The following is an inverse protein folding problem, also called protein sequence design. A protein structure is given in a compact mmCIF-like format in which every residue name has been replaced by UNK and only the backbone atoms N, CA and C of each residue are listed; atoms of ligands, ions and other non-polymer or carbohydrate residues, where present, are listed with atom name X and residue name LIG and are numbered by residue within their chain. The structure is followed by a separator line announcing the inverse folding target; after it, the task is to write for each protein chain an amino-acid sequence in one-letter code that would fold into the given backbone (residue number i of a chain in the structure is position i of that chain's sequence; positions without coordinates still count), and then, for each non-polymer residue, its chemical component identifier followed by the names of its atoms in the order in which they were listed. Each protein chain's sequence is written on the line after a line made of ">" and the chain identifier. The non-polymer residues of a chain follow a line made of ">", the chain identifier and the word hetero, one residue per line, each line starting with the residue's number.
data_IF_715546577781
#
_entry.id   IF_715546577781
#
_cell.length_a   1.000
_cell.length_b   1.000
_cell.length_c   1.000
_cell.angle_alpha   90.00
_cell.angle_beta   90.00
_cell.angle_gamma   90.00
#
_symmetry.space_group_name_H-M   'P 1'
#
loop_
_entity.id
_entity.type
_entity.pdbx_description
1 polymer ?
#
# COMPACT_ATOMS: atom_id res chain seq x y z
N UNK A 1 2.77 32.07 38.82
CA UNK A 1 1.68 30.62 38.17
C UNK A 1 2.49 30.05 36.46
N UNK A 2 3.46 30.48 35.79
CA UNK A 2 4.02 29.82 34.52
C UNK A 2 4.84 29.09 35.06
N UNK A 3 5.23 28.14 35.84
CA UNK A 3 6.66 27.15 36.16
C UNK A 3 6.19 26.20 36.16
N UNK A 4 4.81 26.12 36.88
CA UNK A 4 3.87 24.95 36.90
C UNK A 4 3.46 24.05 35.89
N UNK A 5 2.81 25.06 35.02
CA UNK A 5 2.41 24.82 33.67
C UNK A 5 3.10 24.01 32.75
N UNK A 6 4.78 25.03 32.87
CA UNK A 6 5.77 24.60 31.92
C UNK A 6 6.14 23.21 32.16
N UNK A 7 6.40 22.84 33.42
CA UNK A 7 6.35 21.66 33.67
C UNK A 7 5.78 20.51 33.09
N UNK A 8 4.13 20.56 33.29
CA UNK A 8 3.23 19.52 32.74
C UNK A 8 3.52 19.82 30.98
N UNK A 9 3.80 20.47 30.38
CA UNK A 9 3.85 20.61 28.76
C UNK A 9 4.92 19.69 28.86
N UNK A 10 6.43 19.85 29.21
CA UNK A 10 7.61 19.09 28.91
C UNK A 10 7.25 17.31 29.47
N UNK A 11 6.64 17.18 30.03
CA UNK A 11 6.43 16.16 30.75
C UNK A 11 5.84 15.08 29.72
N UNK A 12 4.27 15.86 29.32
CA UNK A 12 3.36 15.23 28.57
C UNK A 12 4.44 15.40 27.41
N UNK A 13 5.02 16.32 26.56
CA UNK A 13 6.07 15.97 25.35
C UNK A 13 6.57 15.16 25.38
N UNK A 14 7.79 14.43 26.38
CA UNK A 14 8.47 13.47 26.74
C UNK A 14 7.83 12.66 26.66
N UNK A 15 6.54 12.51 27.57
CA UNK A 15 6.17 10.57 27.59
C UNK A 15 5.36 10.37 25.76
N UNK A 16 5.22 11.39 24.73
CA UNK A 16 4.37 10.87 23.57
C UNK A 16 6.21 10.79 23.02
N UNK A 17 6.88 11.16 23.13
CA UNK A 17 7.94 10.42 22.48
C UNK A 17 8.55 9.61 23.06
N UNK A 18 9.00 9.39 24.19
CA UNK A 18 8.72 7.57 24.64
C UNK A 18 8.07 6.39 24.18
N UNK A 19 7.00 7.23 23.89
CA UNK A 19 5.99 6.04 24.22
C UNK A 19 6.06 5.83 22.31
N UNK A 20 6.28 7.46 20.95
CA UNK A 20 6.50 6.97 20.18
C UNK A 20 7.34 5.82 20.03
N UNK A 21 8.96 5.94 20.12
CA UNK A 21 9.72 5.58 20.49
C UNK A 21 10.02 3.39 21.07
N UNK A 22 9.13 3.53 22.08
CA UNK A 22 8.89 2.53 22.56
C UNK A 22 7.80 1.46 21.65
N UNK A 23 6.99 2.46 20.54
CA UNK A 23 5.95 1.80 19.52
C UNK A 23 7.00 1.28 18.42
N UNK A 24 8.15 2.12 18.00
CA UNK A 24 9.12 2.12 16.93
C UNK A 24 9.61 0.60 17.22
N UNK A 25 9.97 0.67 18.56
CA UNK A 25 10.96 -0.92 19.18
C UNK A 25 10.34 -1.73 18.87
N UNK A 26 8.68 -2.06 19.60
CA UNK A 26 7.73 -2.87 19.24
C UNK A 26 7.75 -3.11 17.86
N UNK A 27 7.44 -2.91 17.16
CA UNK A 27 7.56 -2.47 15.43
C UNK A 27 9.02 -3.29 14.91
N UNK A 28 10.24 -2.71 15.50
CA UNK A 28 11.27 -3.46 14.78
C UNK A 28 11.53 -4.99 15.49
N UNK A 29 11.32 -5.03 16.85
CA UNK A 29 11.54 -6.54 17.51
C UNK A 29 10.40 -7.51 16.81
N UNK A 30 9.59 -7.10 16.27
CA UNK A 30 8.15 -7.64 15.39
C UNK A 30 9.03 -8.08 14.29
N UNK A 31 9.26 -7.38 13.52
CA UNK A 31 9.48 -7.23 12.03
C UNK A 31 11.07 -7.31 11.41
N UNK A 32 11.98 -6.90 12.41
CA UNK A 32 13.46 -6.72 11.82
C UNK A 32 13.76 -8.32 11.38
N UNK A 33 13.95 -9.31 12.33
CA UNK A 33 14.08 -10.53 12.02
C UNK A 33 13.31 -11.93 11.62
N UNK A 34 12.26 -11.06 11.45
CA UNK A 34 10.84 -11.79 11.22
C UNK A 34 10.18 -11.49 9.87
N UNK A 35 10.67 -11.41 9.03
CA UNK A 35 9.99 -10.82 7.51
C UNK A 35 8.69 -12.43 7.18
N UNK A 36 7.84 -11.75 6.55
CA UNK A 36 6.86 -12.70 6.00
C UNK A 36 7.28 -12.71 4.86
N UNK A 37 8.17 -13.88 4.43
CA UNK A 37 8.15 -14.39 3.03
C UNK A 37 7.02 -14.85 2.18
N UNK A 38 6.56 -14.32 1.51
CA UNK A 38 5.46 -14.80 0.27
C UNK A 38 6.01 -15.03 -0.83
N UNK A 39 5.03 -16.03 -1.94
CA UNK A 39 5.54 -15.93 -3.41
C UNK A 39 5.83 -14.45 -3.73
N UNK A 40 5.53 -13.21 -3.73
CA UNK A 40 5.39 -12.09 -4.77
C UNK A 40 7.13 -11.16 -4.36
N UNK A 41 7.40 -11.50 -2.91
CA UNK A 41 8.73 -11.42 -2.72
C UNK A 41 10.24 -12.18 -4.01
N UNK A 42 9.64 -13.06 -4.46
CA UNK A 42 10.23 -14.09 -5.45
C UNK A 42 10.84 -13.29 -6.63
N UNK A 43 9.62 -12.84 -7.14
CA UNK A 43 9.99 -12.13 -8.50
C UNK A 43 10.28 -10.41 -8.44
N UNK A 44 10.14 -10.22 -7.29
CA UNK A 44 10.58 -8.53 -6.61
C UNK A 44 12.18 -8.97 -6.79
N UNK A 45 12.79 -9.77 -6.20
CA UNK A 45 14.11 -10.39 -5.90
C UNK A 45 14.79 -10.70 -7.15
N UNK A 46 14.21 -11.39 -8.00
CA UNK A 46 14.57 -11.22 -9.64
C UNK A 46 14.62 -10.21 -10.38
N UNK A 47 13.30 -9.18 -10.31
CA UNK A 47 13.26 -8.29 -10.92
C UNK A 47 14.65 -7.00 -10.72
N UNK A 48 14.84 -7.08 -9.33
CA UNK A 48 15.77 -6.63 -8.81
C UNK A 48 16.99 -6.76 -9.50
N UNK A 49 17.54 -8.04 -9.42
CA UNK A 49 18.78 -8.73 -9.84
C UNK A 49 18.83 -8.15 -11.63
N UNK A 50 17.06 -8.40 -12.55
CA UNK A 50 17.42 -8.20 -13.96
C UNK A 50 17.85 -6.86 -13.91
N UNK A 51 17.39 -5.88 -13.06
CA UNK A 51 18.15 -4.63 -13.57
C UNK A 51 19.86 -4.10 -13.39
N UNK A 52 20.36 -5.43 -12.88
CA UNK A 52 21.81 -5.53 -13.02
C UNK A 52 22.85 -6.22 -14.46
N UNK A 53 22.10 -7.03 -14.38
CA UNK A 53 22.32 -8.43 -15.04
C UNK A 53 21.60 -8.38 -16.29
N UNK A 54 20.78 -7.95 -16.51
CA UNK A 54 19.71 -8.11 -17.67
C UNK A 54 19.50 -8.98 -18.02
N UNK A 55 19.48 -10.56 -17.88
CA UNK A 55 19.27 -11.62 -18.02
C UNK A 55 18.30 -12.24 -16.66
N UNK A 56 17.04 -12.98 -17.50
CA UNK A 56 15.99 -13.38 -17.00
C UNK A 56 16.41 -14.61 -16.41
N UNK A 57 17.54 -15.91 -17.01
CA UNK A 57 18.05 -17.25 -16.15
C UNK A 57 18.73 -17.23 -15.25
N UNK A 58 19.35 -16.04 -15.24
CA UNK A 58 20.50 -15.48 -13.90
C UNK A 58 19.85 -15.11 -12.82
N UNK A 59 18.58 -14.22 -12.75
CA UNK A 59 17.85 -13.81 -12.48
C UNK A 59 16.80 -14.14 -11.64
N UNK A 60 16.82 -15.32 -12.43
CA UNK A 60 15.32 -16.32 -11.77
C UNK A 60 16.24 -17.47 -11.24
N UNK A 61 17.38 -17.77 -11.02
CA UNK A 61 18.21 -18.86 -10.30
C UNK A 61 18.73 -18.45 -9.15
N UNK A 62 18.94 -17.03 -9.24
CA UNK A 62 19.52 -15.88 -7.90
C UNK A 62 19.06 -16.08 -7.15
N UNK A 63 17.30 -15.74 -7.39
CA UNK A 63 16.17 -15.39 -6.55
C UNK A 63 15.71 -16.80 -5.63
N UNK A 64 15.78 -18.00 -6.31
CA UNK A 64 15.29 -19.00 -5.79
C UNK A 64 16.51 -19.93 -5.08
N UNK A 65 18.30 -19.58 -5.21
CA UNK A 65 18.88 -19.93 -4.16
C UNK A 65 19.05 -18.76 -3.34
N UNK A 66 18.99 -17.53 -3.36
CA UNK A 66 18.56 -16.34 -2.17
C UNK A 66 17.58 -16.80 -1.20
N UNK A 67 16.09 -17.28 -1.52
CA UNK A 67 15.07 -17.95 -0.73
C UNK A 67 15.76 -18.85 -0.48
N UNK A 68 16.05 -20.14 -0.84
CA UNK A 68 16.60 -21.56 -0.40
C UNK A 68 17.18 -21.46 0.79
N UNK A 69 18.57 -20.18 0.65
CA UNK A 69 19.63 -19.58 1.34
C UNK A 69 18.82 -18.70 2.99
N UNK A 70 18.03 -17.82 2.54
CA UNK A 70 17.50 -17.14 3.40
C UNK A 70 16.25 -17.53 4.46
N UNK A 71 15.47 -18.81 3.70
CA UNK A 71 14.31 -18.92 4.45
C UNK A 71 13.82 -20.39 3.97
N UNK A 72 14.75 -20.87 4.53
CA UNK A 72 14.72 -22.66 4.03
C UNK A 72 13.41 -23.64 4.21
N UNK A 73 13.22 -22.69 5.68
CA UNK A 73 11.70 -23.46 6.09
C UNK A 73 10.18 -22.99 5.30
N UNK A 74 10.29 -22.17 4.43
CA UNK A 74 9.03 -21.64 3.43
C UNK A 74 9.79 -22.41 1.83
N UNK A 75 10.61 -22.71 1.85
CA UNK A 75 11.16 -22.99 0.43
C UNK A 75 10.03 -23.72 -0.27
N UNK A 76 10.34 -25.18 0.36
CA UNK A 76 8.93 -26.01 -0.38
C UNK A 76 7.66 -25.21 -0.50
N UNK A 77 6.96 -24.60 0.52
CA UNK A 77 5.68 -24.03 0.38
C UNK A 77 5.69 -22.84 -1.02
N UNK A 78 6.85 -22.34 -0.96
CA UNK A 78 6.82 -21.53 -1.89
C UNK A 78 7.42 -21.39 -3.22
N UNK A 79 8.21 -22.16 -3.28
CA UNK A 79 8.69 -22.67 -4.70
C UNK A 79 7.82 -23.82 -5.54
N UNK A 80 7.43 -25.14 -5.05
CA UNK A 80 6.79 -25.95 -5.28
C UNK A 80 5.89 -26.72 -4.46
N UNK A 81 4.66 -26.02 -4.15
CA UNK A 81 3.26 -26.05 -3.89
C UNK A 81 2.30 -25.91 -4.90
N UNK A 82 1.69 -26.78 -5.80
CA UNK A 82 0.89 -26.67 -6.57
C UNK A 82 1.89 -26.20 -8.33
N UNK A 83 0.63 -26.90 -9.81
CA UNK A 83 1.38 -26.52 -10.58
C UNK A 83 2.25 -25.42 -11.16
N UNK A 84 1.04 -23.97 -10.55
CA UNK A 84 1.49 -22.97 -10.78
C UNK A 84 3.09 -22.54 -10.39
N UNK A 85 3.71 -22.95 -9.32
CA UNK A 85 4.64 -22.52 -8.47
C UNK A 85 6.02 -23.50 -8.79
N UNK A 86 5.43 -24.73 -9.25
CA UNK A 86 6.20 -25.82 -9.16
C UNK A 86 6.90 -25.44 -11.17
N UNK A 87 6.00 -24.77 -11.67
CA UNK A 87 6.24 -24.13 -13.14
C UNK A 87 6.84 -22.73 -12.79
N UNK A 88 7.05 -21.92 -11.99
CA UNK A 88 7.76 -20.85 -12.17
C UNK A 88 9.26 -20.97 -11.85
N UNK A 89 9.31 -22.12 -10.69
CA UNK A 89 10.51 -22.51 -10.05
C UNK A 89 11.52 -23.58 -10.74
N UNK A 90 10.66 -24.16 -11.35
CA UNK A 90 12.20 -25.21 -12.27
C UNK A 90 12.11 -24.80 -14.36
N UNK A 91 10.90 -23.90 -14.54
CA UNK A 91 11.04 -23.16 -15.97
C UNK A 91 11.43 -21.69 -15.94
N UNK A 92 12.50 -21.03 -16.09
CA UNK A 92 12.92 -19.77 -16.24
C UNK A 92 12.42 -18.49 -17.45
N UNK A 93 11.33 -19.47 -19.10
CA UNK A 93 11.06 -18.97 -19.10
C UNK A 93 9.62 -18.64 -18.78
N UNK A 94 8.77 -19.27 -18.55
CA UNK A 94 7.65 -19.57 -17.61
C UNK A 94 7.69 -17.95 -16.70
N UNK A 95 8.80 -17.86 -15.67
CA UNK A 95 8.83 -17.30 -14.81
C UNK A 95 9.07 -15.97 -15.61
N UNK A 96 10.26 -15.89 -16.48
CA UNK A 96 10.50 -14.64 -16.82
C UNK A 96 8.87 -13.76 -17.49
N UNK A 97 8.07 -14.84 -18.06
CA UNK A 97 6.79 -14.48 -18.99
C UNK A 97 5.98 -13.48 -18.15
N UNK A 98 6.33 -13.65 -16.53
CA UNK A 98 5.20 -13.20 -15.63
C UNK A 98 5.90 -11.81 -14.60
N UNK A 99 7.22 -11.80 -15.21
CA UNK A 99 7.80 -10.80 -14.23
C UNK A 99 7.27 -9.55 -15.03
N UNK A 100 6.67 -8.99 -15.92
CA UNK A 100 6.15 -7.78 -16.12
C UNK A 100 5.26 -7.44 -15.01
N UNK A 101 4.49 -8.31 -14.58
CA UNK A 101 3.31 -7.79 -13.34
C UNK A 101 4.41 -7.81 -12.31
N UNK A 102 5.57 -7.74 -12.23
CA UNK A 102 6.05 -7.65 -10.82
C UNK A 102 7.21 -6.07 -11.38
N UNK A 103 7.79 -6.50 -12.36
CA UNK A 103 8.32 -5.21 -12.67
C UNK A 103 7.92 -3.93 -13.49
N UNK A 104 6.67 -3.43 -13.27
CA UNK A 104 5.59 -2.73 -13.51
C UNK A 104 5.74 -1.67 -12.23
N UNK A 105 6.12 -2.18 -11.03
CA UNK A 105 5.95 -2.21 -9.39
C UNK A 105 7.67 -0.81 -9.94
N UNK A 106 8.11 -0.15 -10.51
CA UNK A 106 9.73 0.12 -11.30
C UNK A 106 10.27 0.92 -10.41
N UNK A 107 9.37 2.27 -9.53
CA UNK A 107 10.47 2.78 -8.14
C UNK A 107 10.10 1.51 -7.09
N UNK A 108 9.54 0.56 -6.73
CA UNK A 108 9.75 -0.16 -5.89
C UNK A 108 11.11 -1.10 -6.21
N UNK A 109 10.96 -2.27 -7.40
CA UNK A 109 12.00 -2.79 -7.84
C UNK A 109 13.37 -1.55 -7.74
N UNK A 110 13.45 -0.70 -8.33
CA UNK A 110 14.49 0.18 -8.42
C UNK A 110 15.06 0.56 -6.57
N UNK A 111 14.29 0.66 -5.86
CA UNK A 111 14.56 0.75 -4.42
C UNK A 111 14.80 -0.10 -4.06
N UNK A 112 14.39 -1.56 -4.47
CA UNK A 112 14.88 -2.46 -3.56
C UNK A 112 16.38 -2.65 -3.93
N UNK A 113 16.73 -2.24 -5.43
CA UNK A 113 18.04 -2.39 -6.08
C UNK A 113 19.27 -1.29 -4.97
N UNK A 114 18.58 0.00 -4.84
CA UNK A 114 18.97 0.92 -4.80
C UNK A 114 19.60 0.59 -3.04
N UNK A 115 18.93 0.01 -2.12
CA UNK A 115 18.50 -0.42 -0.53
C UNK A 115 19.71 -1.57 -0.52
N UNK A 116 19.71 -2.75 -1.75
CA UNK A 116 20.53 -3.29 -1.68
C UNK A 116 22.27 -3.28 -1.61
N UNK A 117 22.20 -2.41 -2.83
CA UNK A 117 23.76 -1.69 -3.00
C UNK A 117 24.30 -1.16 -1.85
N UNK A 118 23.08 -0.14 -1.53
CA UNK A 118 24.04 1.19 -0.62
C UNK A 118 24.05 1.05 0.72
N UNK A 119 23.38 -0.56 1.25
CA UNK A 119 23.71 -1.14 2.58
C UNK A 119 24.16 -2.23 2.37
N UNK A 120 24.52 -2.75 1.18
CA UNK A 120 26.01 -3.84 1.20
C UNK A 120 24.57 -5.05 1.91
N UNK A 121 23.65 -5.13 1.40
CA UNK A 121 22.17 -6.07 2.18
C UNK A 121 21.48 -6.71 0.94
N UNK A 122 21.21 -8.41 1.06
CA UNK A 122 21.10 -9.37 0.06
C UNK A 122 19.48 -8.27 -0.10
N UNK A 123 18.61 -8.47 -1.13
CA UNK A 123 17.13 -8.32 -1.74
C UNK A 123 16.42 -8.41 -0.86
N UNK A 124 16.14 -9.50 -0.82
CA UNK A 124 15.13 -9.86 0.70
C UNK A 124 15.31 -8.94 1.78
N UNK A 125 16.78 -8.40 2.77
CA UNK A 125 16.66 -8.00 3.90
C UNK A 125 16.22 -6.29 2.96
N UNK A 126 16.55 -5.76 1.96
CA UNK A 126 16.46 -4.89 1.62
C UNK A 126 14.70 -4.72 1.14
N UNK A 127 14.25 -5.39 0.64
CA UNK A 127 12.80 -5.30 1.05
C UNK A 127 12.17 -4.98 2.30
N UNK A 128 12.76 -5.87 3.37
CA UNK A 128 12.46 -5.94 4.48
C UNK A 128 12.46 -4.70 5.20
N UNK A 129 13.73 -3.85 4.85
CA UNK A 129 13.93 -2.56 5.61
C UNK A 129 13.25 -1.87 4.96
N UNK A 130 13.14 -1.69 3.72
CA UNK A 130 11.89 -0.65 2.93
C UNK A 130 10.27 -0.27 3.97
N UNK A 131 10.04 -1.83 3.69
CA UNK A 131 8.95 -2.21 4.27
C UNK A 131 8.75 -1.74 5.72
N UNK A 132 9.74 -2.07 6.55
CA UNK A 132 9.84 -1.33 8.44
C UNK A 132 9.86 0.06 8.02
N UNK A 133 10.90 0.67 7.40
CA UNK A 133 11.26 2.23 6.98
C UNK A 133 9.65 2.66 7.03
N UNK A 134 9.01 2.37 5.92
CA UNK A 134 8.20 3.47 5.80
C UNK A 134 7.13 3.15 6.77
N UNK A 135 6.47 2.00 7.47
CA UNK A 135 6.21 1.84 8.92
C UNK A 135 6.39 2.80 9.71
N UNK A 136 7.90 3.27 10.29
CA UNK A 136 8.12 3.70 11.06
C UNK A 136 7.78 5.28 10.53
N UNK A 137 7.67 5.72 8.90
CA UNK A 137 7.65 7.14 8.69
C UNK A 137 5.94 7.33 8.65
N UNK A 138 5.11 6.25 8.60
CA UNK A 138 3.65 6.31 9.05
C UNK A 138 3.30 6.77 10.48
N UNK A 139 3.95 5.90 11.81
CA UNK A 139 4.35 6.15 12.90
C UNK A 139 4.38 7.36 13.26
N UNK A 140 5.87 8.11 12.88
CA UNK A 140 6.12 9.24 12.61
C UNK A 140 5.38 10.32 12.46
N UNK A 141 4.34 10.08 10.83
CA UNK A 141 3.55 11.13 10.64
C UNK A 141 2.48 11.29 11.11
N UNK A 142 1.57 10.33 11.88
CA UNK A 142 0.82 10.46 12.45
C UNK A 142 0.83 10.73 14.10
N UNK A 143 1.99 10.28 14.66
CA UNK A 143 3.23 10.92 16.03
C UNK A 143 3.14 12.62 15.74
N UNK A 144 3.23 12.96 14.72
CA UNK A 144 4.01 14.32 14.32
C UNK A 144 2.76 15.15 13.97
N UNK A 145 1.75 14.79 13.44
CA UNK A 145 0.96 15.32 13.06
C UNK A 145 -0.47 15.39 14.61
N UNK A 146 -0.55 14.55 15.39
CA UNK A 146 -1.14 14.51 16.58
C UNK A 146 -0.21 14.99 17.60
N UNK A 147 1.09 14.83 17.88
CA UNK A 147 1.42 15.70 18.50
C UNK A 147 0.91 16.78 20.43
N UNK A 148 -0.40 17.48 19.13
CA UNK A 148 -0.76 18.36 19.79
C UNK A 148 -1.96 18.32 20.80
N UNK A 149 -2.58 16.57 20.84
CA UNK A 149 -3.86 16.28 21.48
C UNK A 149 -3.03 15.88 22.57
N UNK A 150 -4.08 15.40 23.80
CA UNK A 150 -3.82 15.05 25.17
C UNK A 150 -2.96 13.79 25.04
N UNK A 151 -2.78 13.31 25.83
CA UNK A 151 -1.85 11.85 26.08
C UNK A 151 -2.40 10.71 26.11
N UNK A 152 -3.99 10.27 26.45
CA UNK A 152 -4.80 9.56 26.67
C UNK A 152 -5.31 8.92 24.80
N UNK A 153 -5.62 10.35 23.77
CA UNK A 153 -5.64 10.10 22.59
C UNK A 153 -4.39 9.72 21.95
N UNK A 154 -3.24 10.48 22.44
CA UNK A 154 -2.17 10.47 21.90
C UNK A 154 -2.08 8.94 21.82
N UNK A 155 -1.86 8.06 23.48
CA UNK A 155 -1.52 6.51 23.34
C UNK A 155 -2.60 6.03 21.96
N UNK A 156 -3.90 6.79 22.18
CA UNK A 156 -4.78 5.55 21.36
C UNK A 156 -4.34 5.92 19.58
N UNK A 157 -4.11 6.42 19.43
CA UNK A 157 -3.11 6.17 17.97
C UNK A 157 -2.61 5.17 18.01
N UNK A 158 -1.56 4.71 18.75
CA UNK A 158 -1.32 3.05 18.80
C UNK A 158 -1.91 2.14 18.20
N UNK A 159 -2.96 2.04 19.15
CA UNK A 159 -3.88 0.94 19.20
C UNK A 159 -4.52 1.36 17.51
N UNK A 160 -5.19 2.38 17.00
CA UNK A 160 -5.56 2.65 15.70
C UNK A 160 -4.51 2.42 14.59
N UNK A 161 -3.58 2.45 14.69
CA UNK A 161 -2.34 1.80 13.98
C UNK A 161 -2.23 0.12 14.25
N UNK A 162 -2.51 -0.29 15.07
CA UNK A 162 -2.64 -1.78 15.32
C UNK A 162 -3.80 -2.42 14.69
N UNK A 163 -4.62 -2.22 14.63
CA UNK A 163 -6.16 -1.70 14.36
C UNK A 163 -6.05 -1.35 12.46
N UNK A 164 -5.14 -1.14 12.06
CA UNK A 164 -5.02 -0.72 10.89
C UNK A 164 -3.83 -1.54 10.16
N UNK A 165 -3.10 -3.06 10.86
CA UNK A 165 -2.51 -4.00 10.36
C UNK A 165 -0.93 -3.62 10.46
N UNK A 166 -0.50 -2.12 10.86
CA UNK A 166 0.76 -1.62 10.68
C UNK A 166 1.22 -2.52 10.99
N UNK A 167 1.92 -3.18 12.06
CA UNK A 167 2.44 -4.81 12.16
C UNK A 167 2.65 -5.73 11.17
N UNK A 168 1.42 -5.75 10.85
CA UNK A 168 1.88 -7.18 9.49
C UNK A 168 2.25 -6.58 8.28
N UNK A 169 2.00 -4.77 7.76
CA UNK A 169 2.46 -4.19 7.18
C UNK A 169 3.96 -4.21 7.43
N UNK A 170 4.73 -4.17 8.64
CA UNK A 170 6.06 -3.81 8.47
C UNK A 170 6.88 -5.20 8.52
N UNK A 171 6.01 -6.39 8.25
CA UNK A 171 6.94 -7.98 8.01
C UNK A 171 6.67 -8.20 6.30
N UNK A 172 5.64 -7.96 5.73
CA UNK A 172 5.28 -7.63 4.06
C UNK A 172 6.72 -7.60 3.41
N UNK A 173 6.60 -8.41 2.70
CA UNK A 173 7.59 -8.23 1.28
C UNK A 173 7.21 -7.67 -0.09
N UNK A 174 6.45 -6.39 0.49
CA UNK A 174 5.19 -6.35 -0.70
C UNK A 174 5.63 -4.14 -0.72
N UNK A 175 5.00 -3.98 -1.91
CA UNK A 175 5.07 -2.11 -1.99
C UNK A 175 4.09 -1.61 -0.89
N UNK A 176 3.15 -2.14 -0.51
CA UNK A 176 2.03 -1.94 0.43
C UNK A 176 2.44 -0.99 1.30
N UNK A 177 3.20 -1.17 1.96
CA UNK A 177 3.67 -0.44 3.48
C UNK A 177 4.20 1.12 2.75
N UNK A 178 5.20 1.20 1.53
CA UNK A 178 5.89 1.89 1.22
C UNK A 178 4.60 3.30 0.31
N UNK A 179 3.53 2.33 -0.30
CA UNK A 179 2.68 2.95 -0.86
C UNK A 179 1.77 3.30 0.32
N UNK A 180 1.32 2.74 1.19
CA UNK A 180 0.67 3.53 2.54
C UNK A 180 1.19 4.92 2.88
N UNK A 181 2.67 4.52 2.99
CA UNK A 181 3.40 6.26 3.52
C UNK A 181 3.26 6.94 2.02
N UNK A 182 3.62 6.67 0.95
CA UNK A 182 3.25 7.53 -0.08
C UNK A 182 2.11 8.44 -0.32
N UNK A 183 0.90 7.93 0.02
CA UNK A 183 -0.29 8.28 0.15
C UNK A 183 -0.77 9.31 1.51
N UNK A 184 0.05 8.70 2.70
CA UNK A 184 -0.15 9.62 3.86
C UNK A 184 0.15 10.38 4.19
N UNK A 185 1.76 10.78 3.19
CA UNK A 185 2.24 12.02 3.15
C UNK A 185 1.79 12.72 1.90
N UNK A 186 1.41 12.16 1.17
CA UNK A 186 0.54 13.13 0.13
C UNK A 186 -0.67 13.91 0.60
N UNK A 187 -1.20 13.14 1.79
CA UNK A 187 -2.87 13.76 2.05
C UNK A 187 -2.52 14.84 3.33
N UNK A 188 -0.72 14.51 4.34
CA UNK A 188 -0.46 15.65 4.88
C UNK A 188 0.07 17.13 4.35
N UNK A 189 0.48 16.94 3.13
CA UNK A 189 0.70 17.99 2.25
C UNK A 189 -0.21 18.68 1.73
N UNK A 190 -0.69 18.22 1.18
CA UNK A 190 -2.06 18.51 0.91
C UNK A 190 -3.03 19.14 1.76
N UNK A 191 -3.11 19.09 3.33
CA UNK A 191 -3.96 19.72 4.31
C UNK A 191 -2.93 20.94 4.83
N UNK A 192 -1.09 20.76 4.55
CA UNK A 192 -0.43 21.74 5.28
C UNK A 192 -0.50 22.57 3.51
N UNK A 193 -1.26 22.96 3.49
CA UNK A 193 -1.32 23.54 1.55
C UNK A 193 -0.50 23.20 0.69
N UNK A 194 0.84 22.42 0.90
CA UNK A 194 1.92 21.73 0.31
C UNK A 194 1.48 21.26 -1.53
N UNK A 195 0.23 21.30 -2.03
CA UNK A 195 -0.29 20.97 -2.81
C UNK A 195 0.25 19.88 -3.99
N UNK A 196 1.07 21.10 -4.75
CA UNK A 196 2.21 20.51 -5.34
C UNK A 196 2.63 19.48 -4.92
N UNK A 197 3.42 19.37 -3.90
CA UNK A 197 4.35 18.07 -3.22
C UNK A 197 3.39 17.23 -2.91
N UNK A 198 2.03 17.49 -2.39
CA UNK A 198 1.15 15.96 -2.38
C UNK A 198 0.37 15.67 -3.44
N UNK A 199 0.63 16.08 -4.63
CA UNK A 199 0.24 15.75 -5.86
C UNK A 199 1.11 15.11 -6.86
N UNK A 200 2.75 15.52 -6.48
CA UNK A 200 3.62 14.81 -7.30
C UNK A 200 3.84 13.39 -6.36
N UNK A 201 3.81 13.36 -4.86
CA UNK A 201 3.33 12.21 -4.44
C UNK A 201 2.84 11.04 -4.89
N UNK A 202 1.67 11.69 -5.00
CA UNK A 202 0.09 10.73 -5.42
C UNK A 202 0.78 10.28 -7.08
N UNK A 203 1.22 10.91 -7.76
CA UNK A 203 1.46 10.23 -8.95
C UNK A 203 2.73 9.23 -9.10
N UNK A 204 3.63 9.52 -8.17
CA UNK A 204 5.04 8.78 -7.49
C UNK A 204 4.75 7.41 -7.12
N UNK A 205 3.20 7.67 -6.41
CA UNK A 205 2.44 6.21 -5.99
C UNK A 205 2.44 5.19 -6.88
N UNK A 206 2.06 5.99 -8.17
CA UNK A 206 2.04 4.84 -9.60
C UNK A 206 2.59 3.93 -9.86
N UNK A 207 3.80 4.79 -9.32
CA UNK A 207 5.53 3.66 -9.90
C UNK A 207 6.09 2.88 -8.62
N UNK A 208 5.29 3.00 -7.71
CA UNK A 208 5.27 1.92 -6.33
C UNK A 208 4.49 0.86 -6.82
N UNK A 209 3.33 1.22 -7.42
CA UNK A 209 1.74 0.53 -7.17
C UNK A 209 0.86 0.84 -7.97
N UNK A 210 0.90 0.00 -9.36
CA UNK A 210 -0.02 0.73 -10.55
C UNK A 210 -1.60 0.60 -9.94
N UNK A 211 -2.17 -0.13 -9.20
CA UNK A 211 -3.22 -0.36 -8.98
C UNK A 211 -3.68 1.43 -8.13
N UNK A 212 -2.90 2.30 -7.40
CA UNK A 212 -3.42 3.15 -7.06
C UNK A 212 -3.64 4.27 -7.80
N UNK A 213 -3.96 3.78 -9.21
CA UNK A 213 -4.67 4.91 -10.27
C UNK A 213 -6.11 5.22 -9.69
N UNK A 214 -6.60 4.34 -8.83
CA UNK A 214 -8.08 4.58 -8.28
C UNK A 214 -7.72 5.71 -7.53
N UNK A 215 -6.89 5.70 -6.14
CA UNK A 215 -7.00 6.74 -5.60
C UNK A 215 -6.02 8.13 -6.09
N UNK A 216 -5.30 7.72 -7.26
CA UNK A 216 -4.72 9.48 -8.21
C UNK A 216 -6.08 10.52 -8.96
N UNK A 217 -6.79 9.49 -9.39
CA UNK A 217 -7.65 10.02 -9.50
C UNK A 217 -9.00 10.41 -8.86
N UNK A 218 -9.16 9.64 -7.68
CA UNK A 218 -10.74 10.26 -6.99
C UNK A 218 -10.02 10.94 -6.13
N UNK A 219 -8.82 11.32 -5.74
CA UNK A 219 -8.26 12.35 -4.53
C UNK A 219 -8.15 13.63 -4.53
N UNK A 220 -7.75 13.73 -6.16
CA UNK A 220 -7.78 15.34 -7.07
C UNK A 220 -9.40 15.92 -7.16
N UNK A 221 -9.92 15.31 -7.06
CA UNK A 221 -11.90 15.84 -7.30
C UNK A 221 -12.23 16.91 -6.66
N UNK A 222 -11.13 16.92 -5.17
CA UNK A 222 -11.72 18.44 -4.75
C UNK A 222 -11.15 19.28 -5.20
N UNK A 223 -10.55 19.75 -5.97
CA UNK A 223 -10.10 20.77 -7.62
C UNK A 223 -11.00 21.11 -8.07
N UNK A 224 -12.06 19.95 -8.54
CA UNK A 224 -13.34 20.72 -8.96
C UNK A 224 -14.55 21.47 -8.17
N UNK A 225 -14.23 21.06 -6.85
CA UNK A 225 -14.96 21.94 -6.03
C UNK A 225 -14.52 23.22 -5.94
N UNK A 226 -13.15 23.70 -6.12
CA UNK A 226 -12.41 25.17 -6.19
C UNK A 226 -12.47 25.82 -7.44
N UNK A 227 -13.28 24.49 -8.65
CA UNK A 227 -13.17 25.32 -9.73
C UNK A 227 -12.08 25.46 -10.20
N UNK A 228 -11.04 24.68 -10.46
CA UNK A 228 -10.04 24.90 -10.75
C UNK A 228 -9.64 23.16 -12.00
N UNK A 229 -10.71 23.29 -12.86
CA UNK A 229 -10.64 22.69 -13.39
C UNK A 229 -9.42 21.84 -14.69
N UNK A 230 -8.88 22.96 -14.96
CA UNK A 230 -7.16 23.10 -15.38
C UNK A 230 -6.14 21.89 -14.67
N UNK A 231 -6.15 22.12 -13.50
CA UNK A 231 -5.49 21.43 -12.39
C UNK A 231 -5.76 20.06 -12.46
N UNK A 232 -7.10 19.68 -12.31
CA UNK A 232 -8.08 18.55 -12.73
C UNK A 232 -7.42 17.56 -13.62
N UNK A 233 -7.40 18.35 -14.43
CA UNK A 233 -7.10 17.73 -16.13
C UNK A 233 -5.85 17.58 -16.55
N UNK A 234 -5.48 18.53 -15.73
CA UNK A 234 -3.66 18.01 -15.98
C UNK A 234 -3.29 17.10 -15.35
N UNK A 235 -3.48 16.87 -14.10
CA UNK A 235 -3.52 15.86 -13.13
C UNK A 235 -3.75 14.32 -13.59
N UNK A 236 -4.63 14.31 -13.79
CA UNK A 236 -5.20 13.60 -14.69
C UNK A 236 -4.79 12.47 -15.45
N UNK A 237 -4.34 13.59 -16.63
CA UNK A 237 -3.57 13.44 -18.08
C UNK A 237 -2.37 13.18 -17.56
N UNK A 238 -1.60 13.55 -16.28
CA UNK A 238 -0.55 13.48 -15.76
C UNK A 238 -0.14 11.72 -15.50
N UNK A 239 -1.37 11.65 -14.47
CA UNK A 239 -1.58 10.03 -13.94
C UNK A 239 -1.59 9.23 -14.87
N UNK A 240 -2.39 9.13 -16.08
CA UNK A 240 -2.97 8.43 -16.41
C UNK A 240 -1.40 8.17 -17.47
N UNK A 241 -0.83 9.37 -18.36
CA UNK A 241 0.60 9.22 -19.06
C UNK A 241 1.74 8.38 -18.02
N UNK A 242 1.88 8.91 -17.00
CA UNK A 242 2.74 7.82 -15.91
C UNK A 242 2.10 6.72 -15.87
N UNK A 243 1.33 6.20 -15.86
CA UNK A 243 0.41 4.62 -15.45
C UNK A 243 1.02 3.98 -17.05
N UNK A 244 0.59 4.28 -18.07
CA UNK A 244 0.49 4.11 -19.55
C UNK A 244 1.55 4.11 -20.09
N UNK A 245 2.99 5.19 -19.75
CA UNK A 245 4.18 4.78 -20.15
C UNK A 245 5.31 3.61 -19.63
N UNK A 246 4.85 3.75 -18.13
CA UNK A 246 5.78 2.79 -17.44
C UNK A 246 4.85 1.29 -17.95
N UNK A 247 3.17 0.64 -17.66
CA UNK A 247 3.16 -0.40 -18.35
C UNK A 247 3.77 -0.18 -19.76
N UNK A 248 3.44 0.58 -21.01
CA UNK A 248 4.40 -0.03 -22.26
C UNK A 248 5.32 -0.05 -22.10
N UNK A 249 6.58 0.52 -21.27
CA UNK A 249 7.85 0.44 -21.10
C UNK A 249 8.67 -1.16 -20.42
N UNK A 250 7.42 -1.66 -20.16
CA UNK A 250 7.97 -2.95 -19.30
C UNK A 250 6.90 -3.75 -19.87
N UNK A 251 6.10 -3.73 -20.22
CA UNK A 251 5.60 -4.71 -21.07
C UNK A 251 4.07 -5.32 -20.01
N UNK A 252 3.43 -4.43 -19.27
CA UNK A 252 2.41 -4.83 -18.52
C UNK A 252 1.13 -5.52 -19.01
N UNK A 253 0.94 -6.03 -17.90
CA UNK A 253 -0.33 -7.71 -18.45
C UNK A 253 -1.61 -7.00 -18.93
N UNK A 254 -1.69 -5.75 -18.44
CA UNK A 254 -3.07 -4.91 -18.30
C UNK A 254 -4.29 -5.56 -17.10
N UNK A 255 -4.99 -5.12 -17.08
CA UNK A 255 -6.03 -5.36 -15.74
C UNK A 255 -6.35 -6.47 -16.06
N UNK A 256 -7.19 -7.29 -17.35
CA UNK A 256 -8.11 -7.86 -17.03
C UNK A 256 -7.44 -9.70 -17.04
N UNK A 257 -6.06 -9.38 -17.74
CA UNK A 257 -5.55 -10.76 -18.07
C UNK A 257 -4.26 -10.60 -16.21
N UNK A 258 -4.38 -9.56 -15.56
CA UNK A 258 -4.18 -9.91 -14.35
C UNK A 258 -5.14 -10.49 -13.29
N UNK A 259 -6.41 -9.73 -13.63
CA UNK A 259 -7.47 -10.14 -13.04
C UNK A 259 -7.40 -11.79 -13.39
N UNK A 260 -7.48 -12.24 -14.19
CA UNK A 260 -8.57 -13.26 -14.72
C UNK A 260 -7.20 -14.35 -14.29
N UNK A 261 -5.63 -14.03 -14.42
CA UNK A 261 -4.54 -14.92 -14.04
C UNK A 261 -4.69 -15.12 -12.56
N UNK A 262 -5.30 -13.94 -11.62
CA UNK A 262 -4.95 -14.65 -9.76
C UNK A 262 -5.99 -14.95 -9.40
N UNK A 263 -7.36 -14.71 -10.09
CA UNK A 263 -8.77 -15.19 -9.82
C UNK A 263 -10.07 -16.45 -10.48
N UNK A 264 -9.05 -16.48 -11.71
CA UNK A 264 -9.98 -17.78 -12.53
C UNK A 264 -8.63 -18.96 -12.89
N UNK A 265 -7.85 -18.32 -13.50
CA UNK A 265 -7.17 -19.25 -14.50
C UNK A 265 -6.07 -20.39 -13.58
N UNK A 266 -5.15 -18.87 -12.92
CA UNK A 266 -3.47 -19.08 -12.56
C UNK A 266 -2.84 -19.96 -13.71
N UNK A 267 -2.62 -19.62 -14.90
CA UNK A 267 -1.91 -20.18 -15.52
C UNK A 267 -0.24 -20.88 -15.42
N UNK A 268 -0.01 -21.48 -15.75
CA UNK A 268 1.37 -21.60 -15.51
C UNK A 268 2.68 -21.35 -16.16
N UNK A 269 2.34 -20.52 -17.12
CA UNK A 269 2.93 -19.73 -17.97
C UNK A 269 2.22 -18.64 -18.56
N UNK A 270 2.43 -16.99 -18.99
CA UNK A 270 1.95 -16.51 -19.26
C UNK A 270 2.49 -16.40 -21.41
N UNK A 271 3.18 -17.10 -21.48
CA UNK A 271 3.19 -16.71 -22.57
C UNK A 271 1.76 -17.42 -23.29
N UNK A 272 1.57 -16.95 -24.43
CA UNK A 272 0.60 -16.84 -25.72
C UNK A 272 -0.88 -16.60 -24.55
N UNK A 273 -1.00 -16.40 -23.19
CA UNK A 273 -2.08 -16.05 -22.38
C UNK A 273 -2.44 -15.27 -22.52
N UNK A 274 -3.53 -15.27 -22.76
CA UNK A 274 -4.71 -13.79 -23.66
C UNK A 274 -6.34 -14.32 -23.65
N UNK A 275 -6.73 -14.42 -22.30
CA UNK A 275 -8.00 -14.41 -21.89
C UNK A 275 -8.56 -13.77 -22.14
N UNK A 276 -9.85 -13.89 -23.18
CA UNK A 276 -10.97 -12.91 -23.75
C UNK A 276 -11.79 -12.28 -22.41
N UNK A 277 -12.27 -11.05 -22.63
CA UNK A 277 -13.21 -10.44 -21.52
C UNK A 277 -14.38 -11.12 -21.65
N UNK A 278 -14.58 -11.85 -19.97
CA UNK A 278 -15.89 -12.70 -20.09
C UNK A 278 -16.89 -11.64 -18.62
N UNK A 279 -17.72 -11.09 -18.67
CA UNK A 279 -18.78 -9.91 -18.01
C UNK A 279 -18.86 -11.35 -16.39
N UNK A 280 -19.26 -12.61 -17.24
CA UNK A 280 -20.28 -13.10 -16.34
C UNK A 280 -18.82 -14.32 -15.04
N UNK A 281 -17.87 -14.54 -16.11
CA UNK A 281 -16.76 -14.60 -14.92
C UNK A 281 -16.59 -14.05 -14.09
N UNK A 282 -16.10 -12.40 -14.48
CA UNK A 282 -15.71 -11.31 -13.52
C UNK A 282 -16.89 -11.34 -12.41
N UNK A 283 -18.12 -11.53 -12.61
CA UNK A 283 -19.32 -11.33 -11.78
C UNK A 283 -19.04 -12.54 -10.74
N UNK A 284 -19.08 -13.98 -10.98
CA UNK A 284 -18.90 -15.00 -10.41
C UNK A 284 -17.60 -15.32 -9.26
N UNK A 285 -16.22 -14.25 -9.92
CA UNK A 285 -15.42 -14.16 -9.19
C UNK A 285 -15.27 -13.16 -7.85
N UNK A 286 -16.17 -11.98 -7.96
CA UNK A 286 -16.62 -10.82 -7.48
C UNK A 286 -17.57 -11.33 -6.73
N UNK A 287 -18.54 -11.71 -6.76
CA UNK A 287 -19.48 -12.55 -5.55
C UNK A 287 -18.65 -13.52 -4.98
N UNK A 288 -17.79 -14.44 -5.56
CA UNK A 288 -17.03 -15.55 -4.76
C UNK A 288 -15.80 -14.60 -3.95
N UNK A 289 -15.43 -13.98 -4.18
CA UNK A 289 -14.36 -13.25 -3.40
C UNK A 289 -15.30 -12.41 -1.99
N UNK A 290 -16.15 -11.79 -2.51
CA UNK A 290 -17.31 -11.07 -1.61
C UNK A 290 -17.61 -12.20 -0.35
N UNK A 291 -18.21 -13.09 -0.99
CA UNK A 291 -18.97 -13.91 0.41
C UNK A 291 -17.58 -14.71 1.14
N UNK A 292 -16.53 -15.04 0.32
CA UNK A 292 -15.05 -15.33 1.49
C UNK A 292 -14.78 -14.02 2.06
N UNK A 293 -14.80 -13.07 1.49
CA UNK A 293 -14.30 -12.04 2.56
C UNK A 293 -15.36 -11.98 3.86
N UNK A 294 -16.39 -12.03 3.79
CA UNK A 294 -17.40 -12.07 4.79
C UNK A 294 -17.09 -13.45 5.77
N UNK A 295 -17.16 -14.57 5.35
CA UNK A 295 -16.75 -15.48 5.86
C UNK A 295 -15.58 -15.70 7.02
N UNK A 296 -14.59 -14.50 6.48
CA UNK A 296 -13.55 -15.44 7.25
C UNK A 296 -13.14 -14.37 7.86
N UNK A 297 -12.69 -14.43 9.72
CA UNK A 297 -12.73 -12.99 10.32
C UNK A 297 -11.08 -12.27 10.48
N UNK A 298 -10.13 -13.15 9.64
CA UNK A 298 -9.09 -12.47 9.76
C UNK A 298 -8.93 -11.73 8.14
N UNK A 299 -9.92 -11.75 7.14
CA UNK A 299 -10.29 -10.65 6.07
C UNK A 299 -11.35 -10.03 6.19
N UNK A 300 -12.17 -10.18 7.24
CA UNK A 300 -13.51 -9.22 7.02
C UNK A 300 -13.22 -7.93 7.75
N UNK A 301 -12.20 -7.61 8.81
CA UNK A 301 -11.85 -6.30 9.05
C UNK A 301 -11.65 -5.03 8.00
N UNK A 302 -10.83 -5.51 7.15
CA UNK A 302 -10.38 -4.23 6.28
C UNK A 302 -11.94 -3.88 5.88
N UNK A 303 -12.55 -4.74 5.47
CA UNK A 303 -13.90 -4.19 4.70
C UNK A 303 -14.88 -3.57 5.45
N UNK A 304 -15.08 -4.13 6.72
CA UNK A 304 -15.78 -3.55 8.04
C UNK A 304 -15.46 -1.98 8.08
N UNK A 305 -13.71 -1.67 7.99
CA UNK A 305 -13.10 -0.14 8.43
C UNK A 305 -13.38 0.30 6.98
N UNK A 306 -13.97 -0.06 5.87
CA UNK A 306 -14.06 0.33 4.77
C UNK A 306 -14.79 1.03 4.84
N UNK A 307 -16.26 0.23 4.61
CA UNK A 307 -18.02 0.25 5.09
C UNK A 307 -17.89 1.53 6.21
N UNK A 308 -17.06 1.38 7.20
CA UNK A 308 -17.48 2.19 8.26
C UNK A 308 -16.74 3.97 8.13
N UNK A 309 -15.66 3.71 7.49
CA UNK A 309 -15.02 5.31 6.82
C UNK A 309 -15.77 5.56 5.61
N UNK A 310 -16.83 4.67 4.95
CA UNK A 310 -17.60 5.38 3.70
C UNK A 310 -18.59 5.48 4.55
N UNK A 311 -19.53 5.34 5.27
CA UNK A 311 -20.53 5.78 6.22
C UNK A 311 -20.54 6.75 6.82
N UNK A 312 -19.17 6.76 7.19
CA UNK A 312 -18.52 8.02 7.71
C UNK A 312 -18.74 9.65 6.89
N UNK A 313 -18.32 9.23 5.83
CA UNK A 313 -17.94 9.79 4.77
C UNK A 313 -19.23 10.44 4.25
N UNK A 314 -20.04 9.56 3.80
CA UNK A 314 -21.69 9.95 3.80
C UNK A 314 -22.23 11.00 4.43
N UNK A 315 -22.04 10.67 6.09
CA UNK A 315 -22.75 11.56 7.64
C UNK A 315 -21.66 12.59 6.99
N UNK A 316 -20.43 13.29 6.81
CA UNK A 316 -19.81 14.01 7.24
C UNK A 316 -20.24 15.00 5.76
N UNK A 317 -20.10 14.02 4.26
CA UNK A 317 -21.31 14.82 3.55
C UNK A 317 -22.36 15.76 3.53
N UNK A 318 -23.30 15.10 4.05
CA UNK A 318 -24.63 15.53 4.41
C UNK A 318 -24.40 16.55 5.61
N UNK A 319 -23.85 16.07 6.35
CA UNK A 319 -23.78 17.33 7.16
C UNK A 319 -22.91 18.84 7.09
N UNK A 320 -22.19 18.38 6.27
CA UNK A 320 -21.42 19.95 5.58
C UNK A 320 -21.92 20.39 4.18
N UNK A 321 -23.49 20.13 4.18
CA UNK A 321 -23.93 20.87 2.64
C UNK A 321 -24.11 22.34 2.53
N UNK A 322 -23.46 23.04 3.46
CA UNK A 322 -22.82 24.58 2.70
C UNK A 322 -20.96 24.53 2.52
N UNK A 323 -20.38 23.93 3.24
CA UNK A 323 -19.04 23.72 3.14
C UNK A 323 -18.43 22.70 3.29
N UNK A 324 -18.28 22.25 1.95
CA UNK A 324 -17.56 20.85 1.46
C UNK A 324 -15.76 21.04 1.65
N UNK A 325 -15.26 20.81 2.95
CA UNK A 325 -14.16 20.98 3.46
C UNK A 325 -13.18 20.15 2.59
N UNK A 326 -12.05 20.60 1.73
CA UNK A 326 -11.29 19.71 1.10
C UNK A 326 -10.69 18.40 1.52
N UNK A 327 -10.45 18.05 3.15
CA UNK A 327 -10.06 17.24 4.20
C UNK A 327 -11.42 16.14 3.78
N UNK A 328 -12.57 16.27 4.01
CA UNK A 328 -13.69 15.69 3.72
C UNK A 328 -14.08 14.82 2.41
N UNK A 329 -13.65 15.35 1.28
CA UNK A 329 -13.45 14.61 -0.03
C UNK A 329 -12.36 13.86 -0.44
N UNK A 330 -11.50 14.26 0.13
CA UNK A 330 -9.84 13.68 0.60
C UNK A 330 -10.63 12.15 1.24
N UNK A 331 -10.91 12.47 2.17
CA UNK A 331 -11.50 11.53 3.19
C UNK A 331 -12.81 10.43 2.33
N UNK A 332 -13.67 11.07 1.89
CA UNK A 332 -14.37 10.29 0.86
C UNK A 332 -13.45 9.55 -0.33
N UNK A 333 -12.74 10.30 -0.73
CA UNK A 333 -11.92 9.63 -1.87
C UNK A 333 -11.35 8.10 -1.61
N UNK A 334 -10.13 8.21 -0.40
CA UNK A 334 -9.99 7.26 -0.07
C UNK A 334 -10.70 6.22 0.75
N UNK A 335 -12.17 6.25 1.18
CA UNK A 335 -13.17 5.44 1.79
C UNK A 335 -13.37 4.76 0.86
N UNK A 336 -14.11 5.31 -0.22
CA UNK A 336 -14.75 4.71 -1.10
C UNK A 336 -13.50 3.99 -2.23
N UNK A 337 -12.37 4.67 -2.70
CA UNK A 337 -11.09 4.04 -3.50
C UNK A 337 -10.82 2.56 -2.89
N UNK A 338 -11.21 2.30 -1.96
CA UNK A 338 -11.27 0.95 -1.28
C UNK A 338 -12.25 0.30 -1.79
N UNK A 339 -13.65 0.50 -2.01
CA UNK A 339 -14.60 -0.54 -2.22
C UNK A 339 -14.50 -0.63 -3.50
N UNK A 340 -14.23 0.66 -4.56
CA UNK A 340 -13.79 0.47 -5.77
C UNK A 340 -12.45 -0.70 -6.41
N UNK A 341 -11.75 -0.02 -5.74
CA UNK A 341 -10.63 -0.74 -5.23
C UNK A 341 -11.04 -2.73 -5.47
N UNK A 342 -11.98 -2.77 -4.24
CA UNK A 342 -12.39 -4.52 -4.09
C UNK A 342 -13.00 -4.70 -5.40
N UNK A 343 -13.89 -3.78 -5.96
CA UNK A 343 -14.65 -3.93 -7.52
C UNK A 343 -13.77 -4.28 -8.44
N UNK A 344 -12.33 -3.85 -8.28
CA UNK A 344 -11.87 -3.78 -9.88
C UNK A 344 -10.67 -5.11 -9.63
N UNK A 345 -10.48 -5.40 -8.37
CA UNK A 345 -9.67 -6.83 -7.71
C UNK A 345 -10.18 -7.25 -6.72
N UNK A 346 -11.09 -8.27 -6.65
CA UNK A 346 -11.65 -8.87 -5.09
C UNK A 346 -11.04 -9.84 -4.62
N UNK A 347 -9.49 -9.49 -3.79
CA UNK A 347 -9.07 -10.27 -3.28
C UNK A 347 -9.50 -9.96 -1.68
N UNK A 348 -9.16 -10.92 -0.81
CA UNK A 348 -9.37 -11.18 0.69
C UNK A 348 -8.46 -10.38 1.22
N UNK A 349 -7.31 -10.01 0.44
CA UNK A 349 -6.20 -9.90 1.39
C UNK A 349 -6.18 -8.35 1.45
N UNK A 350 -6.00 -8.09 2.89
CA UNK A 350 -6.19 -6.63 3.53
C UNK A 350 -4.74 -5.61 2.96
N UNK A 351 -3.57 -6.28 2.74
CA UNK A 351 -2.60 -5.49 2.06
C UNK A 351 -2.58 -4.80 1.05
N UNK A 352 -3.52 -5.02 0.05
CA UNK A 352 -3.81 -4.54 -1.27
C UNK A 352 -4.40 -3.49 -0.48
N UNK A 353 -5.27 -3.05 0.23
CA UNK A 353 -6.26 -2.25 0.54
C UNK A 353 -5.37 -0.82 1.87
N UNK A 354 -4.38 -1.34 1.74
CA UNK A 354 -3.59 -0.56 2.73
C UNK A 354 -3.28 0.66 2.45
N UNK A 355 -3.49 0.42 1.10
CA UNK A 355 -3.01 2.19 0.37
C UNK A 355 -4.14 3.47 0.53
N UNK A 356 -5.31 3.17 0.78
CA UNK A 356 -6.19 3.73 0.71
C UNK A 356 -6.81 3.57 2.54
N UNK A 357 -6.46 2.24 3.04
CA UNK A 357 -7.11 2.46 4.58
C UNK A 357 -6.27 3.60 5.80
N UNK A 358 -5.21 3.04 5.27
CA UNK A 358 -3.88 4.32 6.05
C UNK A 358 -4.44 5.56 6.33
N UNK A 359 -4.25 6.49 4.88
CA UNK A 359 -4.89 7.36 5.07
C UNK A 359 -6.65 7.81 5.27
N UNK A 360 -7.09 6.75 4.92
CA UNK A 360 -8.41 7.09 5.63
C UNK A 360 -8.71 6.78 7.25
N UNK A 361 -7.83 6.19 7.51
CA UNK A 361 -7.56 5.83 9.28
C UNK A 361 -7.35 7.28 9.69
N UNK A 362 -5.74 8.11 9.08
CA UNK A 362 -5.81 8.90 9.50
C UNK A 362 -6.23 10.45 9.61
N UNK A 363 -7.55 10.29 8.38
CA UNK A 363 -8.04 11.73 8.25
C UNK A 363 -9.86 11.11 9.39
N UNK A 364 -9.76 10.03 9.66
CA UNK A 364 -11.18 10.04 10.97
C UNK A 364 -10.47 10.42 12.18
N UNK A 365 -9.29 9.82 12.25
CA UNK A 365 -9.02 10.44 13.99
C UNK A 365 -8.93 11.95 13.98
N UNK A 366 -8.34 12.82 12.62
CA UNK A 366 -8.35 13.93 12.27
C UNK A 366 -9.62 14.32 12.68
N UNK A 367 -10.74 13.88 12.29
CA UNK A 367 -11.99 14.17 12.03
C UNK A 367 -13.00 14.13 13.94
N UNK A 368 -12.67 13.24 14.74
CA UNK A 368 -13.14 12.95 15.77
C UNK A 368 -12.44 13.77 16.60
N UNK A 369 -11.07 14.30 16.09
CA UNK A 369 -10.42 15.48 17.35
C UNK A 369 -11.00 16.59 16.78
N UNK A 370 -11.23 17.18 15.85
CA UNK A 370 -11.89 18.29 15.44
C UNK A 370 -13.20 18.41 16.02
N UNK A 371 -14.30 17.51 15.73
CA UNK A 371 -15.83 17.73 16.39
C UNK A 371 -15.25 17.36 18.02
N UNK A 372 -14.76 17.04 18.49
CA UNK A 372 -14.43 16.91 20.35
C UNK A 372 -14.22 18.93 20.64
N UNK A 373 -13.93 19.54 19.72
CA UNK A 373 -13.28 21.08 19.88
C UNK A 373 -14.32 22.43 19.92
N UNK A 374 -15.69 21.25 18.70
CA UNK A 374 -16.61 22.16 17.83
C UNK A 374 -17.61 22.13 19.52
#
# INVERSE_FOLDING_TARGET
>A
MNIITNKSIWLSALIKVIATLLFCNLVFNHSYDKPYYNYDSIPYVASAKYLETRDHEISHKYSYELLKKKAPQFYNGLCCSGAYRNSMSSDSEAFASHMPAYQIKSMYVGLIRFTSDFFGVDEYKAINLISLSSVFGIILVFAGFFFHINIFGFLSLFGVLILSQVLHLSRLMTPDALSSLAFLCSVVLIMRNLKIAGFFLLVLALLIRPSNIVYTGLVPLFLLKDRKFLYFGFLSVLSLSVYYFNAKMIGGLGWWKSFHSSLIGMPTTFIGYDPPFNFSQYLESLNYWFFWTLSDWNYNRWLALALSFSLGAVYLLQKNKGYLRNEVIIFTAFSFGVLISFLLFPIADHRIYASGLIPATFLFVFFLYKFKKT
#
